data_IF_089513277712
#
_entry.id   IF_089513277712
#
_cell.length_a   1.000
_cell.length_b   1.000
_cell.length_c   1.000
_cell.angle_alpha   90.00
_cell.angle_beta   90.00
_cell.angle_gamma   90.00
#
_symmetry.space_group_name_H-M   'P 1'
#
loop_
_entity.id
_entity.type
_entity.pdbx_description
1 polymer ?
#
# COMPACT_ATOMS: atom_id res chain seq x y z
N UNK A 1 -7.86 -17.63 -9.23
CA UNK A 1 -6.65 -17.20 -9.18
C UNK A 1 -6.87 -15.73 -8.54
N UNK A 2 -6.37 -16.14 -6.86
CA UNK A 2 -6.33 -14.35 -6.54
C UNK A 2 -5.04 -13.66 -6.39
N UNK A 3 -5.74 -12.30 -7.21
CA UNK A 3 -4.87 -11.52 -7.20
C UNK A 3 -5.21 -9.90 -6.46
N UNK A 4 -4.05 -9.65 -5.57
CA UNK A 4 -4.03 -8.96 -4.75
C UNK A 4 -3.16 -7.86 -5.04
N UNK A 5 -2.91 -6.29 -4.59
CA UNK A 5 -2.06 -5.43 -4.79
C UNK A 5 -2.20 -4.90 -4.04
N UNK A 6 -1.13 -3.58 -2.89
CA UNK A 6 -1.11 -2.77 -2.50
C UNK A 6 -0.70 -1.44 -3.00
N UNK A 7 -0.90 -0.65 -2.68
CA UNK A 7 -0.95 1.19 -2.89
C UNK A 7 -0.54 2.06 -1.22
N UNK A 8 -0.08 2.90 -1.39
CA UNK A 8 -0.40 3.58 -0.49
C UNK A 8 -1.04 4.86 -0.11
N UNK A 9 -1.82 5.23 1.03
CA UNK A 9 -2.89 5.99 1.35
C UNK A 9 -2.57 7.60 1.17
N UNK A 10 -1.59 7.34 0.05
CA UNK A 10 -0.80 9.08 -0.11
C UNK A 10 -2.09 10.10 -0.74
N UNK A 11 -2.53 10.84 0.02
CA UNK A 11 -3.76 11.86 -0.44
C UNK A 11 -3.29 12.54 -1.15
N UNK A 12 -1.72 12.80 -1.72
CA UNK A 12 -1.18 13.30 -2.95
C UNK A 12 -1.74 12.15 -4.69
N UNK A 13 -2.56 11.40 -4.47
CA UNK A 13 -3.04 10.59 -5.51
C UNK A 13 -4.43 10.80 -5.44
N UNK A 14 -5.10 12.10 -4.77
CA UNK A 14 -6.49 12.34 -4.81
C UNK A 14 -6.37 13.26 -6.14
N UNK A 15 -7.57 13.32 -6.47
CA UNK A 15 -7.69 14.52 -7.76
C UNK A 15 -7.99 15.64 -6.93
N UNK A 16 -8.27 16.07 -5.88
CA UNK A 16 -8.51 17.32 -5.14
C UNK A 16 -6.64 17.90 -4.94
N UNK A 17 -5.84 17.01 -4.89
CA UNK A 17 -4.26 17.29 -5.09
C UNK A 17 -3.80 17.74 -6.28
N UNK A 18 -4.55 17.11 -7.46
CA UNK A 18 -3.85 17.78 -8.88
C UNK A 18 -3.16 18.90 -8.80
N UNK A 19 -1.89 19.05 -9.29
CA UNK A 19 -1.51 20.33 -9.81
C UNK A 19 -0.46 20.12 -11.05
N UNK A 20 -0.08 21.63 -11.45
CA UNK A 20 0.33 21.70 -12.66
C UNK A 20 1.65 20.37 -12.72
N UNK A 21 2.96 20.52 -11.98
CA UNK A 21 3.88 19.21 -11.37
C UNK A 21 3.14 18.65 -10.89
N UNK A 22 2.95 17.07 -10.96
CA UNK A 22 2.51 15.66 -10.16
C UNK A 22 3.86 15.27 -9.41
N UNK A 23 3.82 15.89 -7.92
CA UNK A 23 5.08 15.41 -7.20
C UNK A 23 5.03 13.96 -6.61
N UNK A 24 4.23 13.37 -6.99
CA UNK A 24 4.11 11.97 -6.99
C UNK A 24 3.95 11.24 -8.43
N UNK A 25 4.25 11.62 -9.48
CA UNK A 25 4.00 10.86 -10.79
C UNK A 25 4.62 9.47 -10.66
N UNK A 26 5.49 9.30 -10.68
CA UNK A 26 6.04 7.91 -10.78
C UNK A 26 4.87 6.68 -9.65
N UNK A 27 4.68 7.10 -8.14
CA UNK A 27 4.33 6.64 -7.72
C UNK A 27 2.68 6.83 -7.87
N UNK A 28 2.09 7.10 -8.74
CA UNK A 28 0.96 7.15 -9.21
C UNK A 28 0.85 6.29 -10.69
N UNK A 29 1.70 6.40 -11.39
CA UNK A 29 2.31 5.75 -12.40
C UNK A 29 1.96 4.29 -11.92
N UNK A 30 2.67 3.52 -11.40
CA UNK A 30 2.89 2.19 -10.83
C UNK A 30 1.44 2.06 -9.83
N UNK A 31 0.51 3.14 -9.34
CA UNK A 31 -0.37 2.76 -8.66
C UNK A 31 -1.35 2.27 -9.42
N UNK A 32 -1.75 3.47 -10.59
CA UNK A 32 -2.81 2.88 -11.63
C UNK A 32 -2.65 1.49 -12.04
N UNK A 33 -1.31 1.14 -12.85
CA UNK A 33 -1.10 0.12 -13.00
C UNK A 33 -1.17 -1.03 -11.98
N UNK A 34 -0.85 -1.02 -11.28
CA UNK A 34 -1.33 -2.07 -9.80
C UNK A 34 -2.93 -2.16 -9.97
N UNK A 35 -3.60 -1.01 -9.80
CA UNK A 35 -4.92 -1.01 -9.98
C UNK A 35 -5.53 -1.67 -11.12
N UNK A 36 -5.49 -1.04 -12.41
CA UNK A 36 -6.06 -1.83 -13.65
C UNK A 36 -5.18 -3.26 -13.60
N UNK A 37 -4.20 -3.81 -13.35
CA UNK A 37 -4.04 -5.20 -12.94
C UNK A 37 -4.88 -5.89 -12.34
N UNK A 38 -5.81 -5.40 -11.62
CA UNK A 38 -6.44 -6.54 -10.45
C UNK A 38 -7.73 -6.36 -11.62
N UNK A 39 -8.13 -5.62 -12.42
CA UNK A 39 -9.20 -5.56 -13.73
C UNK A 39 -10.49 -5.56 -12.42
N UNK A 40 -12.13 -5.89 -12.99
CA UNK A 40 -12.92 -6.11 -12.12
C UNK A 40 -13.08 -6.50 -10.87
N UNK A 41 -14.15 -6.10 -10.07
CA UNK A 41 -14.49 -6.95 -9.01
C UNK A 41 -13.48 -6.64 -8.02
N UNK A 42 -13.25 -5.67 -7.37
CA UNK A 42 -11.88 -5.16 -6.64
C UNK A 42 -12.48 -5.09 -4.89
N UNK A 43 -11.99 -5.49 -4.08
CA UNK A 43 -12.57 -5.77 -2.56
C UNK A 43 -10.99 -4.46 -2.22
N UNK A 44 -11.70 -3.40 -1.27
CA UNK A 44 -10.98 -2.74 -1.14
C UNK A 44 -10.45 -3.27 0.56
N UNK A 45 -9.25 -3.33 1.44
CA UNK A 45 -8.65 -3.14 2.67
C UNK A 45 -8.35 -2.36 3.15
N UNK A 46 -8.78 -1.39 3.93
CA UNK A 46 -8.40 -0.11 3.83
C UNK A 46 -9.08 0.70 5.24
N UNK A 47 -8.37 1.82 5.76
CA UNK A 47 -9.00 2.82 6.70
C UNK A 47 -9.66 3.86 5.81
N UNK A 48 -10.07 4.71 6.53
CA UNK A 48 -10.83 5.93 6.28
C UNK A 48 -10.20 6.38 5.33
N UNK A 49 -8.98 6.80 5.52
CA UNK A 49 -7.80 8.00 4.63
C UNK A 49 -7.79 7.11 3.35
N UNK A 50 -7.08 5.55 3.20
CA UNK A 50 -6.93 4.82 2.57
C UNK A 50 -8.25 4.26 1.48
N UNK A 51 -8.66 4.68 2.18
CA UNK A 51 -10.70 3.98 1.42
C UNK A 51 -11.03 5.75 0.25
N UNK A 52 -10.53 6.77 0.66
CA UNK A 52 -10.85 7.58 -0.31
C UNK A 52 -9.31 7.69 -1.18
N UNK A 53 -8.90 6.82 -1.35
CA UNK A 53 -7.36 7.08 -2.12
C UNK A 53 -7.88 5.76 -2.99
N UNK A 54 -8.17 4.54 -3.11
CA UNK A 54 -8.51 3.74 -3.24
C UNK A 54 -9.88 3.92 -4.79
N UNK A 55 -10.74 4.30 -3.82
CA UNK A 55 -11.72 5.15 -4.58
C UNK A 55 -11.47 5.85 -5.85
N UNK A 56 -10.50 6.56 -5.54
CA UNK A 56 -10.51 7.49 -6.52
C UNK A 56 -9.15 6.64 -7.57
N UNK A 57 -8.40 6.05 -7.37
CA UNK A 57 -7.87 4.73 -8.06
C UNK A 57 -8.84 3.95 -8.98
N UNK A 58 -9.45 3.56 -8.36
CA UNK A 58 -10.70 2.40 -9.39
C UNK A 58 -10.92 2.91 -10.14
N UNK A 59 -11.90 4.34 -9.88
CA UNK A 59 -12.79 5.30 -10.84
C UNK A 59 -11.66 5.79 -11.92
N UNK A 60 -10.77 5.85 -11.77
CA UNK A 60 -9.41 6.74 -12.62
C UNK A 60 -9.31 5.44 -13.90
N UNK A 61 -9.22 4.29 -13.00
CA UNK A 61 -9.04 2.90 -13.95
C UNK A 61 -10.40 2.30 -14.55
N UNK A 62 -11.41 3.16 -14.25
CA UNK A 62 -12.87 2.36 -14.79
C UNK A 62 -13.67 1.55 -13.65
N UNK A 63 -13.01 1.46 -12.90
CA UNK A 63 -13.85 0.31 -12.13
C UNK A 63 -14.14 0.67 -10.69
N UNK A 64 -14.99 -0.07 -9.65
CA UNK A 64 -15.28 0.36 -7.94
C UNK A 64 -15.45 -0.86 -7.54
N UNK A 65 -15.31 0.23 -5.93
CA UNK A 65 -15.14 -1.27 -5.28
C UNK A 65 -16.33 -2.33 -4.86
N UNK A 66 -16.38 -3.27 -4.66
CA UNK A 66 -17.61 -4.62 -4.59
C UNK A 66 -17.08 -4.85 -3.16
N UNK A 67 -18.45 -5.13 -2.36
CA UNK A 67 -18.80 -5.43 -1.16
C UNK A 67 -18.67 -7.28 -1.36
N UNK A 68 -18.63 -8.41 -2.12
CA UNK A 68 -18.87 -9.60 -2.27
C UNK A 68 -18.63 -10.15 -3.41
N UNK A 69 -17.89 -10.71 -3.73
CA UNK A 69 -17.98 -12.00 -4.54
C UNK A 69 -16.58 -12.52 -5.06
N UNK A 70 -16.35 -13.65 -5.98
CA UNK A 70 -14.92 -14.11 -5.86
C UNK A 70 -14.02 -13.03 -6.90
N UNK A 71 -13.50 -12.15 -6.15
CA UNK A 71 -12.72 -10.48 -5.85
C UNK A 71 -11.24 -10.63 -5.92
N UNK A 72 -10.32 -9.57 -7.20
CA UNK A 72 -9.40 -9.15 -6.09
C UNK A 72 -8.92 -8.31 -5.44
N UNK A 73 -8.57 -8.31 -4.44
CA UNK A 73 -8.10 -7.79 -3.45
C UNK A 73 -6.93 -6.23 -3.78
N UNK A 74 -7.65 -4.89 -2.84
CA UNK A 74 -7.02 -3.71 -3.22
C UNK A 74 -6.79 -3.53 -1.61
N UNK A 75 -5.41 -3.76 -0.94
CA UNK A 75 -4.81 -3.27 0.04
C UNK A 75 -4.18 -1.87 0.14
N UNK A 76 -5.29 -0.67 1.03
CA UNK A 76 -3.98 0.53 0.93
C UNK A 76 -3.40 0.46 2.64
N UNK A 77 -1.90 0.59 2.53
CA UNK A 77 -1.11 1.06 3.32
C UNK A 77 -0.17 1.37 3.23
N UNK A 78 1.15 2.23 4.18
CA UNK A 78 2.23 2.92 3.76
C UNK A 78 3.32 2.26 5.17
N UNK A 79 4.38 2.33 5.13
CA UNK A 79 5.40 2.41 5.90
C UNK A 79 5.22 4.02 6.97
N UNK A 80 6.37 3.88 7.68
CA UNK A 80 6.44 4.97 8.38
C UNK A 80 6.58 6.51 7.58
N UNK A 81 6.24 7.17 8.70
CA UNK A 81 6.28 8.62 7.97
C UNK A 81 7.50 9.54 8.96
N UNK A 82 8.28 8.64 9.20
CA UNK A 82 9.56 9.46 10.31
C UNK A 82 10.71 8.97 10.22
N UNK A 83 11.21 8.77 8.55
CA UNK A 83 12.62 8.80 8.16
C UNK A 83 13.72 9.59 7.90
N UNK A 84 13.07 10.93 7.84
CA UNK A 84 14.13 12.33 8.27
C UNK A 84 13.77 13.08 8.83
N UNK A 85 14.41 13.91 9.17
CA UNK A 85 14.07 15.28 9.47
C UNK A 85 13.08 16.15 9.35
N UNK A 86 13.08 16.04 7.51
CA UNK A 86 11.96 16.67 7.25
C UNK A 86 10.56 15.90 7.12
N UNK A 87 10.62 14.89 7.38
CA UNK A 87 8.96 13.84 7.12
C UNK A 87 8.22 14.60 8.19
N UNK A 88 6.89 14.21 7.79
CA UNK A 88 5.45 14.71 8.39
C UNK A 88 5.90 14.39 10.17
N UNK A 89 6.23 13.11 10.95
CA UNK A 89 6.58 13.05 11.72
C UNK A 89 7.85 13.25 12.17
N UNK A 90 8.60 13.78 11.90
CA UNK A 90 10.34 14.33 12.59
C UNK A 90 10.56 12.87 12.60
N UNK A 91 12.28 12.64 12.05
CA UNK A 91 13.57 11.37 12.36
C UNK A 91 12.59 10.86 13.62
N UNK A 92 12.37 9.24 13.00
CA UNK A 92 12.87 9.02 14.40
C UNK A 92 13.38 7.38 13.45
N UNK A 93 15.06 7.28 14.71
CA UNK A 93 16.23 5.74 14.04
C UNK A 93 15.09 4.70 14.48
N UNK A 94 14.14 4.55 14.83
CA UNK A 94 13.78 3.53 14.88
C UNK A 94 12.85 3.14 13.24
N UNK A 95 12.39 3.82 12.99
CA UNK A 95 11.54 4.07 10.85
C UNK A 95 12.44 3.19 10.10
N UNK A 96 13.88 3.25 10.12
CA UNK A 96 14.46 2.21 9.41
C UNK A 96 14.08 0.92 9.25
N UNK A 97 14.88 0.27 10.58
CA UNK A 97 14.30 -0.94 10.76
C UNK A 97 12.98 -1.37 10.74
N UNK A 98 11.91 -0.72 11.30
CA UNK A 98 10.30 -1.17 11.00
C UNK A 98 10.11 -1.51 9.69
N UNK A 99 10.74 -0.27 9.08
CA UNK A 99 10.14 -0.58 7.34
C UNK A 99 11.55 -1.69 6.84
N UNK A 100 11.91 -2.16 6.95
CA UNK A 100 12.75 -3.09 6.29
C UNK A 100 12.74 -4.08 6.40
N UNK A 101 11.76 -4.55 8.25
CA UNK A 101 10.97 -5.49 8.19
C UNK A 101 9.50 -5.79 7.38
N UNK A 102 8.89 -4.74 7.42
CA UNK A 102 7.47 -4.76 6.50
C UNK A 102 8.00 -4.77 5.01
N UNK A 103 8.81 -4.25 4.74
CA UNK A 103 9.85 -4.45 2.86
C UNK A 103 9.94 -5.84 2.68
N UNK A 104 11.03 -6.37 3.64
CA UNK A 104 11.25 -7.46 3.56
C UNK A 104 9.78 -8.71 2.80
N UNK A 105 8.81 -8.59 4.09
CA UNK A 105 8.26 -9.33 3.87
C UNK A 105 6.82 -9.02 2.95
N UNK A 106 6.56 -7.94 2.29
CA UNK A 106 5.96 -7.81 1.37
C UNK A 106 6.69 -8.47 0.13
N UNK A 107 8.34 -8.17 -0.05
CA UNK A 107 8.47 -8.81 -1.17
C UNK A 107 9.04 -9.98 -1.34
N UNK A 108 9.05 -11.04 -0.23
CA UNK A 108 9.15 -12.48 0.02
C UNK A 108 7.42 -12.78 1.09
N UNK A 109 6.55 -12.20 0.47
CA UNK A 109 4.96 -12.20 0.37
C UNK A 109 5.44 -13.11 1.85
N UNK A 110 5.33 -12.89 3.40
CA UNK A 110 5.41 -13.19 4.49
C UNK A 110 4.09 -12.84 5.38
N UNK A 111 3.21 -14.06 5.34
CA UNK A 111 1.59 -13.66 5.90
C UNK A 111 2.34 -13.50 7.77
N UNK A 112 3.00 -14.14 8.09
CA UNK A 112 3.51 -14.73 9.41
C UNK A 112 4.04 -13.31 9.73
N UNK A 113 5.30 -12.62 9.40
CA UNK A 113 5.71 -11.58 9.34
C UNK A 113 4.50 -10.49 9.55
N UNK A 114 3.95 -10.39 8.15
CA UNK A 114 3.02 -8.94 8.19
C UNK A 114 1.81 -9.28 9.15
N UNK A 115 1.63 -10.77 9.66
CA UNK A 115 0.68 -10.79 10.76
C UNK A 115 0.91 -9.92 11.99
N UNK A 116 2.75 -10.08 12.29
CA UNK A 116 3.38 -10.18 13.88
C UNK A 116 3.90 -8.55 13.85
N UNK A 117 3.53 -7.93 12.59
CA UNK A 117 3.79 -6.80 12.73
C UNK A 117 3.44 -5.70 13.86
N UNK A 118 3.84 -5.40 14.81
CA UNK A 118 4.56 -4.57 16.19
C UNK A 118 3.18 -3.05 15.79
N UNK A 119 1.94 -3.15 16.27
CA UNK A 119 0.82 -2.23 15.48
C UNK A 119 1.37 -0.83 16.60
N UNK A 120 1.58 -0.75 17.96
CA UNK A 120 1.95 0.28 18.83
C UNK A 120 3.00 0.88 18.16
N UNK A 121 4.37 0.14 17.96
CA UNK A 121 5.27 0.88 16.74
C UNK A 121 5.20 1.69 15.89
N UNK A 122 4.11 1.04 14.81
CA UNK A 122 3.74 1.54 13.69
C UNK A 122 2.98 2.80 13.84
N UNK A 123 1.88 2.62 14.86
CA UNK A 123 1.66 4.23 15.43
C UNK A 123 2.23 4.88 15.35
N UNK A 124 3.62 5.01 16.42
CA UNK A 124 4.61 5.95 17.34
C UNK A 124 4.99 5.95 15.95
N UNK A 125 5.40 5.49 15.12
CA UNK A 125 5.99 5.57 13.67
C UNK A 125 5.22 6.40 12.31
N UNK A 126 3.78 6.43 12.85
CA UNK A 126 2.88 7.37 11.53
C UNK A 126 2.66 6.16 10.22
N UNK A 127 2.78 5.47 10.57
CA UNK A 127 2.99 4.03 9.95
C UNK A 127 1.11 2.86 9.71
N UNK A 128 0.84 3.27 8.61
CA UNK A 128 -0.59 2.78 8.34
C UNK A 128 -0.31 1.23 7.58
N UNK A 129 -0.22 0.15 8.72
CA UNK A 129 -0.08 -1.23 8.22
C UNK A 129 -1.29 -1.79 8.53
N UNK A 130 -2.32 -1.12 9.58
CA UNK A 130 -3.66 -1.75 10.05
C UNK A 130 -4.78 -2.84 8.72
N UNK A 131 -4.44 -2.15 7.89
CA UNK A 131 -4.99 -3.04 6.51
C UNK A 131 -3.85 -4.01 5.90
N UNK A 132 -2.77 -3.44 6.47
CA UNK A 132 -1.82 -4.67 5.84
C UNK A 132 -1.63 -6.27 6.73
N UNK A 133 -2.00 -5.85 8.16
CA UNK A 133 -1.93 -6.79 9.08
C UNK A 133 -3.31 -7.60 8.73
N UNK A 134 -4.47 -6.50 8.16
CA UNK A 134 -5.81 -7.58 8.30
C UNK A 134 -5.66 -8.47 7.03
N UNK A 135 -4.85 -8.22 5.92
CA UNK A 135 -4.92 -8.77 4.74
C UNK A 135 -3.67 -10.08 4.47
N UNK A 136 -3.08 -9.52 5.08
CA UNK A 136 -1.82 -10.79 5.52
C UNK A 136 -1.95 -12.23 5.00
N UNK A 137 -2.64 -12.99 5.68
CA UNK A 137 -3.25 -13.99 5.15
C UNK A 137 -3.50 -14.15 3.17
N UNK A 138 -3.98 -13.30 2.92
CA UNK A 138 -4.41 -13.24 1.45
C UNK A 138 -3.10 -13.56 0.89
N UNK A 139 -2.17 -13.37 1.31
CA UNK A 139 -0.72 -13.29 0.68
C UNK A 139 -0.13 -15.18 0.88
N UNK A 140 -0.81 -15.55 1.50
CA UNK A 140 -0.14 -17.13 1.97
C UNK A 140 -0.83 -18.04 0.71
N UNK A 141 0.44 -18.36 0.05
CA UNK A 141 0.50 -19.49 -1.27
C UNK A 141 0.86 -18.96 -2.57
N UNK A 142 0.66 -17.06 -2.64
CA UNK A 142 1.17 -16.59 -3.58
C UNK A 142 2.58 -16.97 -4.34
N UNK A 143 2.31 -17.22 -5.73
CA UNK A 143 3.59 -17.52 -6.59
C UNK A 143 3.91 -16.84 -7.50
N UNK A 144 3.67 -15.57 -7.57
CA UNK A 144 4.16 -14.37 -8.12
C UNK A 144 4.06 -12.89 -7.48
N UNK A 145 5.37 -12.63 -7.97
CA UNK A 145 5.63 -11.27 -6.94
C UNK A 145 6.34 -9.88 -7.95
N UNK A 146 5.75 -9.17 -7.82
CA UNK A 146 6.03 -7.80 -8.40
C UNK A 146 6.39 -6.44 -7.45
N UNK A 147 7.17 -5.86 -7.03
CA UNK A 147 7.32 -4.97 -6.24
C UNK A 147 7.64 -3.75 -7.45
N UNK A 148 5.98 -2.83 -7.67
CA UNK A 148 6.79 -2.44 -8.58
C UNK A 148 7.17 -0.21 -8.20
N UNK A 149 6.94 -0.24 -7.21
CA UNK A 149 7.52 1.06 -6.59
C UNK A 149 8.20 0.51 -5.32
N UNK A 150 9.37 1.13 -4.77
CA UNK A 150 9.49 1.18 -2.90
C UNK A 150 10.78 2.49 -3.16
N UNK A 151 10.18 3.35 -2.49
CA UNK A 151 11.02 4.70 -2.42
C UNK A 151 10.41 4.97 -1.17
N UNK A 152 10.73 6.49 -0.44
CA UNK A 152 10.75 7.46 0.25
C UNK A 152 10.96 8.80 0.14
N UNK A 153 10.36 9.48 -0.97
CA UNK A 153 10.62 10.79 -1.02
C UNK A 153 10.52 12.07 -0.29
N UNK A 154 9.05 11.70 0.52
CA UNK A 154 9.13 12.89 1.52
C UNK A 154 9.24 12.53 3.07
N UNK A 155 10.04 11.10 3.42
CA UNK A 155 10.56 10.59 4.39
C UNK A 155 9.37 9.47 4.83
N UNK A 156 8.56 9.92 3.90
CA UNK A 156 7.42 8.70 4.19
C UNK A 156 7.67 7.32 2.79
N UNK A 157 7.54 5.78 3.90
CA UNK A 157 7.86 4.87 3.40
C UNK A 157 6.58 4.09 2.60
N UNK A 158 6.46 4.11 0.94
CA UNK A 158 5.99 3.94 -0.04
C UNK A 158 6.40 2.60 -0.55
N UNK A 159 5.17 1.76 -0.36
CA UNK A 159 5.62 0.33 -1.78
C UNK A 159 4.17 0.37 -3.08
N UNK A 160 4.29 -0.24 -3.84
CA UNK A 160 3.66 -0.68 -4.71
C UNK A 160 3.68 -1.54 -5.12
N UNK A 161 2.77 -2.78 -4.79
CA UNK A 161 3.36 -4.44 -5.09
C UNK A 161 1.91 -5.20 -5.52
N UNK A 162 2.16 -6.40 -6.00
CA UNK A 162 1.22 -7.27 -6.51
C UNK A 162 1.76 -8.25 -6.75
N UNK A 163 0.78 -9.45 -5.86
CA UNK A 163 0.77 -10.56 -5.98
C UNK A 163 -0.28 -11.84 -6.18
N UNK A 164 0.21 -13.49 -7.04
CA UNK A 164 -0.90 -13.69 -7.17
C UNK A 164 -0.75 -15.50 -7.25
N UNK A 165 -1.77 -16.28 -7.05
CA UNK A 165 -1.41 -17.14 -7.04
C UNK A 165 -1.32 -18.03 -8.25
N UNK A 166 -0.97 -19.50 -8.49
CA UNK A 166 -0.57 -19.68 -10.37
C UNK A 166 -1.94 -20.04 -10.78
#
# INVERSE_FOLDING_TARGET
MTRVALVPGCLALLPEYASLEDPVHDLRAACLAAVAWLGEDVRVVAGAQGARVATALLAEVGTAPVDSGEAAYLIVGNGSARRSEKAPGHLDPRAAGFDDVLGKALATPDPEALGALDLQLADELWADVGPIVEAAELLRGVTTVAVDYEDDPYGVRYWVARWADR
#
